data_IF_450517409058
#
_entry.id   IF_450517409058
#
_cell.length_a   1.000
_cell.length_b   1.000
_cell.length_c   1.000
_cell.angle_alpha   90.00
_cell.angle_beta   90.00
_cell.angle_gamma   90.00
#
_symmetry.space_group_name_H-M   'P 1'
#
loop_
_entity.id
_entity.type
_entity.pdbx_description
1 polymer ?
#
# COMPACT_ATOMS: atom_id res chain seq x y z
N UNK A 1 23.86 52.61 -35.50
CA UNK A 1 25.62 52.02 -35.70
C UNK A 1 24.95 51.11 -34.99
N UNK A 2 24.56 49.33 -36.11
CA UNK A 2 25.08 48.41 -35.14
C UNK A 2 26.47 47.66 -35.11
N UNK A 3 27.32 47.58 -34.23
CA UNK A 3 28.39 47.03 -33.75
C UNK A 3 27.97 46.19 -33.93
N UNK A 4 28.74 45.51 -35.19
CA UNK A 4 28.77 43.97 -35.07
C UNK A 4 29.99 43.05 -35.27
N UNK A 5 30.23 42.81 -33.85
CA UNK A 5 31.30 41.82 -33.46
C UNK A 5 31.43 40.67 -33.53
N UNK A 6 32.09 40.43 -34.51
CA UNK A 6 32.06 38.54 -34.42
C UNK A 6 33.57 38.48 -34.26
N UNK A 7 33.20 37.60 -33.32
CA UNK A 7 34.31 36.42 -32.84
C UNK A 7 34.26 34.83 -32.85
N UNK A 8 35.49 34.33 -33.64
CA UNK A 8 35.41 33.11 -34.44
C UNK A 8 36.08 32.54 -32.67
N UNK A 9 35.26 31.46 -32.47
CA UNK A 9 35.27 30.59 -31.44
C UNK A 9 35.19 29.70 -31.62
N UNK A 10 36.27 28.33 -31.44
CA UNK A 10 36.24 26.75 -31.45
C UNK A 10 35.18 26.14 -30.65
N UNK A 11 34.70 24.94 -31.07
CA UNK A 11 33.47 24.56 -30.51
C UNK A 11 33.60 23.85 -29.23
N UNK A 12 34.93 23.87 -28.58
CA UNK A 12 35.58 23.65 -27.17
C UNK A 12 34.86 24.61 -26.01
N UNK A 13 35.47 25.83 -26.44
CA UNK A 13 34.75 27.01 -25.87
C UNK A 13 33.95 27.60 -26.21
N UNK A 14 32.85 27.34 -26.49
CA UNK A 14 31.37 27.97 -27.44
C UNK A 14 30.91 26.74 -26.38
N UNK A 15 31.17 25.69 -26.60
CA UNK A 15 30.26 25.16 -25.33
C UNK A 15 30.40 25.06 -24.16
N UNK A 16 31.12 25.62 -23.42
CA UNK A 16 31.31 26.23 -22.38
C UNK A 16 30.84 27.34 -22.14
N UNK A 17 29.89 28.40 -23.09
CA UNK A 17 28.74 29.07 -22.70
C UNK A 17 27.20 28.50 -22.48
N UNK A 18 27.48 27.08 -23.31
CA UNK A 18 25.94 26.43 -22.58
C UNK A 18 25.64 26.26 -21.83
N UNK A 19 24.61 26.81 -20.84
CA UNK A 19 24.17 26.58 -19.16
C UNK A 19 23.90 25.29 -19.00
N UNK A 20 23.84 24.00 -19.77
CA UNK A 20 23.01 22.86 -19.84
C UNK A 20 23.67 21.81 -19.31
N UNK A 21 24.64 22.06 -18.22
CA UNK A 21 25.44 20.94 -17.61
C UNK A 21 25.01 20.50 -16.60
N UNK A 22 24.09 20.67 -15.87
CA UNK A 22 23.48 20.29 -14.80
C UNK A 22 21.66 20.66 -14.44
N UNK A 23 20.99 20.10 -14.86
CA UNK A 23 19.66 20.20 -13.89
C UNK A 23 19.68 20.26 -12.17
N UNK A 24 19.49 21.21 -11.91
CA UNK A 24 19.08 21.65 -10.62
C UNK A 24 17.56 20.75 -10.46
N UNK A 25 17.26 19.49 -9.63
CA UNK A 25 16.57 19.25 -8.94
C UNK A 25 16.46 19.96 -7.79
N UNK A 26 16.94 21.29 -7.93
CA UNK A 26 16.51 21.28 -6.11
C UNK A 26 15.13 22.40 -6.03
N UNK A 27 14.15 22.25 -5.28
CA UNK A 27 13.24 22.50 -4.40
C UNK A 27 13.29 23.23 -3.68
N UNK A 28 12.51 24.67 -2.95
CA UNK A 28 13.31 25.27 -1.63
C UNK A 28 12.61 24.35 -0.37
N UNK A 29 11.50 23.13 -0.85
CA UNK A 29 11.05 22.44 -0.11
C UNK A 29 10.95 20.78 -0.36
N UNK A 30 10.75 19.89 0.85
CA UNK A 30 11.14 19.12 0.44
C UNK A 30 12.16 17.87 1.54
N UNK A 31 12.44 16.77 1.29
CA UNK A 31 13.66 16.04 2.01
C UNK A 31 14.49 15.91 1.08
N UNK A 32 15.60 16.15 1.68
CA UNK A 32 17.37 15.64 1.24
C UNK A 32 17.56 14.61 0.53
N UNK A 33 17.43 14.19 -1.00
CA UNK A 33 17.98 13.07 -1.70
C UNK A 33 20.10 12.87 -1.17
N UNK A 34 20.53 14.37 -2.09
CA UNK A 34 21.73 13.91 -1.76
C UNK A 34 22.31 14.91 -2.14
N UNK A 35 23.37 14.78 -2.70
CA UNK A 35 24.53 16.32 -3.13
C UNK A 35 24.57 16.03 -4.43
N UNK A 36 24.27 16.65 -5.53
CA UNK A 36 24.81 16.42 -7.39
C UNK A 36 26.11 16.72 -7.20
N UNK A 37 26.29 15.91 -8.10
CA UNK A 37 28.20 15.28 -8.15
C UNK A 37 28.53 16.43 -9.45
N UNK A 38 27.75 17.01 -9.82
CA UNK A 38 27.84 17.56 -11.10
C UNK A 38 28.80 19.17 -10.53
N UNK A 39 27.92 19.79 -9.38
CA UNK A 39 28.13 21.35 -9.19
C UNK A 39 27.89 21.15 -7.75
N UNK A 40 27.78 20.30 -6.75
CA UNK A 40 27.97 20.08 -5.33
C UNK A 40 26.57 21.14 -4.78
N UNK A 41 25.93 21.08 -5.60
CA UNK A 41 24.38 21.42 -4.80
C UNK A 41 23.60 20.49 -4.04
N UNK A 42 22.76 21.00 -2.71
CA UNK A 42 22.28 19.77 -2.36
C UNK A 42 20.66 19.87 -3.07
N UNK A 43 20.79 18.23 -3.59
CA UNK A 43 19.13 18.03 -3.73
C UNK A 43 18.37 17.96 -2.78
N UNK A 44 17.27 19.07 -2.88
CA UNK A 44 15.63 18.46 -2.41
C UNK A 44 14.46 18.93 -3.08
N UNK A 45 13.95 17.68 -2.91
CA UNK A 45 12.72 17.40 -3.34
C UNK A 45 11.55 17.13 -2.49
N UNK A 46 10.37 17.78 -3.14
CA UNK A 46 9.02 17.30 -2.62
C UNK A 46 8.36 16.62 -3.65
N UNK A 47 7.89 15.32 -3.10
CA UNK A 47 7.49 13.83 -4.19
C UNK A 47 5.83 14.69 -3.97
N UNK A 48 5.26 15.41 -3.18
CA UNK A 48 4.17 15.38 -3.05
C UNK A 48 3.62 16.55 -3.54
N UNK A 49 4.44 17.49 -4.01
CA UNK A 49 4.01 18.79 -4.72
C UNK A 49 4.08 18.63 -6.33
N UNK A 50 4.13 17.43 -6.44
CA UNK A 50 4.12 17.05 -7.99
C UNK A 50 2.57 16.42 -8.06
N UNK A 51 2.34 16.59 -9.76
CA UNK A 51 1.04 15.89 -9.67
C UNK A 51 0.74 14.59 -9.86
N UNK A 52 2.17 13.48 -9.85
CA UNK A 52 1.95 12.25 -9.49
C UNK A 52 3.21 12.10 -8.97
N UNK A 53 2.40 11.38 -7.48
CA UNK A 53 4.01 11.21 -6.82
C UNK A 53 4.35 9.58 -6.29
N UNK A 54 3.61 8.86 -7.85
CA UNK A 54 4.56 7.65 -7.49
C UNK A 54 5.55 7.25 -8.12
N UNK A 55 6.34 6.64 -7.34
CA UNK A 55 8.26 6.19 -7.79
C UNK A 55 8.42 5.03 -7.98
N UNK A 56 8.83 4.64 -8.78
CA UNK A 56 9.71 3.23 -9.20
C UNK A 56 11.33 3.24 -8.76
N UNK A 57 11.97 2.55 -8.11
CA UNK A 57 13.24 2.60 -7.66
C UNK A 57 13.54 1.01 -8.07
N UNK A 58 14.70 1.49 -9.91
CA UNK A 58 15.38 0.32 -10.28
C UNK A 58 17.28 0.32 -9.62
N UNK A 59 17.17 -1.19 -9.56
CA UNK A 59 18.74 -0.80 -8.81
C UNK A 59 19.33 -2.32 -8.95
N UNK A 60 20.41 -2.33 -9.15
CA UNK A 60 21.04 -3.91 -9.23
C UNK A 60 21.22 -4.29 -7.60
N UNK A 61 21.16 -5.83 -7.70
CA UNK A 61 21.82 -5.93 -6.34
C UNK A 61 23.08 -5.54 -5.48
N UNK A 62 22.94 -4.88 -4.14
CA UNK A 62 23.96 -4.31 -3.42
C UNK A 62 24.22 -3.05 -3.86
N UNK A 63 23.54 -1.93 -4.50
CA UNK A 63 23.62 -0.49 -5.30
C UNK A 63 22.98 0.38 -4.03
N UNK A 64 22.63 -0.25 -2.77
CA UNK A 64 21.87 0.98 -2.07
C UNK A 64 20.45 1.21 -2.23
N UNK A 65 19.52 0.33 -3.33
CA UNK A 65 18.54 0.58 -2.92
C UNK A 65 17.22 0.76 -1.84
N UNK A 66 17.63 -0.36 -1.18
CA UNK A 66 17.11 -0.42 0.56
C UNK A 66 17.87 0.53 1.36
N UNK A 67 18.89 1.30 1.16
CA UNK A 67 19.51 2.06 2.20
C UNK A 67 18.92 3.54 1.65
N UNK A 68 18.87 3.53 0.49
CA UNK A 68 18.16 5.20 -0.35
C UNK A 68 16.72 5.08 0.43
N UNK A 69 16.15 3.93 0.01
CA UNK A 69 14.43 4.14 0.83
C UNK A 69 14.57 4.25 2.30
N UNK A 70 15.18 3.32 3.06
CA UNK A 70 15.37 3.54 4.50
C UNK A 70 15.39 5.27 4.57
N UNK A 71 16.55 5.71 4.33
CA UNK A 71 17.02 7.30 4.64
C UNK A 71 15.80 8.07 3.57
N UNK A 72 15.44 7.35 2.93
CA UNK A 72 14.08 8.84 2.55
C UNK A 72 12.72 8.39 3.88
N UNK A 73 12.20 7.34 4.02
CA UNK A 73 11.74 7.19 5.15
C UNK A 73 11.76 7.84 6.17
N UNK A 74 12.70 7.99 6.50
CA UNK A 74 13.66 8.38 8.38
C UNK A 74 13.23 10.04 8.05
N UNK A 75 13.72 10.35 6.20
CA UNK A 75 13.37 11.74 6.26
C UNK A 75 12.32 12.54 6.53
N UNK A 76 11.38 11.93 5.62
CA UNK A 76 9.66 11.68 5.90
C UNK A 76 8.97 11.77 6.95
N UNK A 77 9.70 10.89 7.82
CA UNK A 77 9.59 10.91 8.91
C UNK A 77 9.28 12.64 10.13
N UNK A 78 10.68 12.93 9.75
CA UNK A 78 10.93 14.41 10.19
C UNK A 78 9.66 15.39 10.04
N UNK A 79 8.75 15.03 8.89
CA UNK A 79 7.80 16.10 8.65
C UNK A 79 6.41 15.37 9.24
N UNK A 80 6.61 14.64 9.74
CA UNK A 80 5.75 14.33 10.02
C UNK A 80 4.21 13.46 9.46
N UNK A 81 5.18 12.69 8.31
CA UNK A 81 4.48 11.74 7.08
C UNK A 81 4.38 10.05 7.55
N UNK A 82 3.48 9.83 7.73
CA UNK A 82 2.89 8.88 7.99
C UNK A 82 3.28 7.98 6.93
N UNK A 83 4.02 6.44 7.16
CA UNK A 83 4.76 5.86 6.48
C UNK A 83 4.28 4.55 6.56
N UNK A 84 4.11 3.45 5.66
CA UNK A 84 3.73 1.93 5.60
C UNK A 84 4.12 1.33 4.77
N UNK A 85 5.27 0.04 5.37
CA UNK A 85 5.97 -0.46 4.68
C UNK A 85 5.27 -1.61 4.25
N UNK A 86 5.43 -2.61 2.97
CA UNK A 86 5.13 -3.92 2.85
C UNK A 86 6.98 -4.47 2.64
N UNK A 87 7.17 -5.40 3.58
CA UNK A 87 8.43 -5.49 3.59
C UNK A 87 8.42 -7.44 3.79
N UNK A 88 8.60 -8.14 2.32
CA UNK A 88 9.04 -9.56 2.10
C UNK A 88 10.20 -9.90 2.64
N UNK A 89 11.06 -9.25 2.78
CA UNK A 89 12.54 -9.58 2.69
C UNK A 89 13.12 -9.03 4.67
N UNK A 90 12.17 -8.81 5.26
CA UNK A 90 12.11 -8.24 6.69
C UNK A 90 13.38 -7.24 6.78
N UNK A 91 13.69 -6.23 6.31
CA UNK A 91 14.75 -5.15 5.96
C UNK A 91 14.35 -4.42 6.52
N UNK A 92 12.88 -4.33 7.09
CA UNK A 92 12.85 -2.79 7.65
C UNK A 92 12.20 -2.97 9.39
N UNK A 93 12.41 -3.77 9.30
CA UNK A 93 12.12 -4.61 11.26
C UNK A 93 12.64 -3.05 12.10
N UNK A 94 14.10 -3.20 11.90
CA UNK A 94 14.62 -2.71 12.95
C UNK A 94 14.55 -1.18 12.73
N UNK A 95 14.22 -0.43 11.50
CA UNK A 95 14.25 0.55 11.21
C UNK A 95 12.44 0.92 11.82
N UNK A 96 11.57 0.36 11.80
CA UNK A 96 10.33 0.54 12.31
C UNK A 96 10.45 0.38 14.23
N UNK A 97 11.51 -0.62 14.74
CA UNK A 97 11.36 -0.06 15.95
C UNK A 97 12.26 1.09 16.79
N UNK A 98 13.50 1.46 15.74
CA UNK A 98 14.63 2.52 16.19
C UNK A 98 13.38 4.02 15.79
N UNK A 99 12.19 4.00 15.15
CA UNK A 99 11.76 5.05 15.15
C UNK A 99 10.25 5.25 15.92
N UNK A 100 10.07 4.07 16.58
CA UNK A 100 9.10 4.20 17.62
C UNK A 100 7.93 3.46 16.91
N UNK A 101 7.89 3.19 15.54
CA UNK A 101 6.71 2.30 15.01
C UNK A 101 6.64 1.02 15.13
N UNK A 102 5.66 0.42 14.20
CA UNK A 102 5.04 -1.34 14.69
C UNK A 102 5.52 -2.41 13.38
N UNK A 103 5.98 -3.05 13.91
CA UNK A 103 6.49 -4.20 13.19
C UNK A 103 5.45 -5.41 13.21
N UNK A 104 4.61 -6.01 11.81
CA UNK A 104 4.18 -6.86 12.40
C UNK A 104 4.50 -7.99 11.29
N UNK A 105 5.06 -9.01 12.60
CA UNK A 105 5.55 -10.20 10.74
C UNK A 105 4.12 -10.94 10.75
N UNK A 106 3.81 -10.97 9.47
CA UNK A 106 2.96 -11.75 8.89
C UNK A 106 3.12 -13.18 8.45
N UNK A 107 2.83 -14.26 8.86
CA UNK A 107 3.27 -15.50 8.85
C UNK A 107 2.56 -16.17 9.29
N UNK A 108 2.69 -17.88 8.66
CA UNK A 108 1.86 -19.28 9.17
C UNK A 108 2.19 -19.81 10.22
N UNK A 109 3.13 -18.98 11.32
CA UNK A 109 3.74 -19.65 12.59
C UNK A 109 3.83 -17.83 13.00
N UNK A 110 3.13 -16.91 13.11
CA UNK A 110 3.05 -15.73 13.66
C UNK A 110 1.95 -15.90 14.61
N UNK A 111 2.62 -15.14 15.92
CA UNK A 111 1.36 -14.71 16.93
C UNK A 111 0.07 -13.55 16.15
N UNK A 112 0.73 -12.72 15.55
CA UNK A 112 -0.13 -11.85 14.39
C UNK A 112 -1.28 -12.06 13.66
N UNK A 113 -2.31 -12.40 13.61
CA UNK A 113 -3.37 -12.39 12.60
C UNK A 113 -4.10 -11.59 12.36
N UNK A 114 -4.98 -11.29 11.01
CA UNK A 114 -5.44 -10.55 9.79
C UNK A 114 -6.87 -11.58 9.78
N UNK A 115 -7.72 -10.17 10.51
CA UNK A 115 -8.98 -10.40 10.28
C UNK A 115 -9.52 -10.04 8.91
N UNK A 116 -10.00 -10.42 8.07
CA UNK A 116 -10.32 -9.95 6.48
C UNK A 116 -11.63 -9.22 6.91
N UNK A 117 -12.26 -9.31 7.83
CA UNK A 117 -14.11 -8.91 7.84
C UNK A 117 -13.64 -7.58 8.83
N UNK A 118 -12.95 -6.99 9.76
CA UNK A 118 -12.49 -5.76 10.27
C UNK A 118 -12.53 -4.87 9.41
N UNK A 119 -13.50 -4.20 9.88
CA UNK A 119 -13.82 -2.63 9.35
C UNK A 119 -13.26 -1.72 9.38
N UNK A 120 -12.90 -0.57 8.83
CA UNK A 120 -12.01 0.71 9.10
C UNK A 120 -13.11 1.36 9.85
N UNK A 121 -12.44 2.61 10.60
CA UNK A 121 -13.06 3.22 11.30
C UNK A 121 -13.68 4.32 10.54
N UNK A 122 -15.29 4.56 10.56
CA UNK A 122 -15.69 5.58 9.16
C UNK A 122 -15.60 7.29 9.55
N UNK A 123 -15.04 7.29 8.78
CA UNK A 123 -14.38 9.21 8.46
C UNK A 123 -15.78 10.06 8.75
N UNK A 124 -15.40 11.14 9.22
CA UNK A 124 -16.44 11.93 9.74
C UNK A 124 -17.49 12.56 8.56
N UNK A 125 -16.61 12.72 7.43
CA UNK A 125 -17.53 12.74 6.16
C UNK A 125 -17.77 11.65 5.22
N UNK A 126 -17.91 10.62 6.02
CA UNK A 126 -18.56 9.39 4.90
C UNK A 126 -19.67 8.90 5.51
N UNK A 127 -20.64 8.19 4.86
CA UNK A 127 -21.57 7.38 5.40
C UNK A 127 -21.12 6.28 6.14
N UNK A 128 -21.51 5.42 7.33
CA UNK A 128 -21.39 4.27 7.50
C UNK A 128 -21.75 3.47 6.11
N UNK A 129 -22.84 3.39 5.56
CA UNK A 129 -22.92 2.48 4.21
C UNK A 129 -21.76 2.07 3.31
N UNK A 130 -21.59 3.27 3.05
CA UNK A 130 -20.59 3.78 2.07
C UNK A 130 -19.60 2.76 2.12
N UNK A 131 -19.06 2.94 3.51
CA UNK A 131 -17.58 2.26 4.09
C UNK A 131 -17.98 0.82 3.84
N UNK A 132 -19.03 0.15 4.57
CA UNK A 132 -19.53 -0.80 4.16
C UNK A 132 -18.84 -1.50 3.00
N UNK A 133 -20.08 -1.02 1.71
CA UNK A 133 -20.21 -0.94 0.38
C UNK A 133 -18.61 -0.74 0.10
N UNK A 134 -17.56 -0.69 0.59
CA UNK A 134 -16.54 -0.60 -0.13
C UNK A 134 -15.58 -1.27 0.16
N UNK A 135 -15.58 -1.56 1.70
CA UNK A 135 -15.19 -2.58 2.54
C UNK A 135 -15.57 -4.20 1.96
N UNK A 136 -17.22 -4.24 1.29
CA UNK A 136 -17.31 -5.70 1.02
C UNK A 136 -16.70 -5.63 -0.68
N UNK A 137 -16.87 -5.26 -1.41
CA UNK A 137 -16.19 -4.48 -2.78
C UNK A 137 -14.47 -5.30 -2.90
N UNK A 138 -13.80 -4.76 -1.74
CA UNK A 138 -12.15 -5.00 -1.24
C UNK A 138 -12.42 -6.51 -0.81
N UNK A 139 -13.60 -6.57 -0.02
CA UNK A 139 -13.14 -8.80 0.21
C UNK A 139 -13.69 -9.61 -0.56
N UNK A 140 -14.50 -9.04 -1.80
CA UNK A 140 -14.84 -9.68 -3.08
C UNK A 140 -13.41 -9.94 -3.70
N UNK A 141 -12.55 -8.61 -3.72
CA UNK A 141 -11.81 -8.97 -4.49
C UNK A 141 -10.88 -9.56 -4.04
N UNK A 142 -10.21 -9.61 -2.77
CA UNK A 142 -9.71 -10.72 -1.87
C UNK A 142 -10.22 -12.24 -2.10
N UNK A 143 -11.26 -12.43 -1.52
CA UNK A 143 -11.40 -13.91 -2.30
C UNK A 143 -11.24 -14.05 -3.65
N UNK A 144 -11.62 -13.13 -4.46
CA UNK A 144 -11.12 -13.61 -6.08
C UNK A 144 -9.62 -14.07 -6.06
N UNK A 145 -8.92 -13.44 -5.15
CA UNK A 145 -7.58 -13.73 -5.51
C UNK A 145 -7.67 -15.05 -4.68
N UNK A 146 -7.70 -15.10 -3.87
CA UNK A 146 -7.61 -16.29 -2.31
C UNK A 146 -7.77 -18.15 -3.40
N UNK A 147 -9.33 -17.64 -4.21
CA UNK A 147 -9.98 -18.74 -4.86
C UNK A 147 -9.65 -18.67 -6.54
N UNK A 148 -8.06 -17.93 -6.80
CA UNK A 148 -7.38 -18.20 -7.73
C UNK A 148 -8.05 -17.87 -8.98
N UNK A 149 -9.53 -17.04 -9.04
CA UNK A 149 -10.16 -16.48 -9.93
C UNK A 149 -11.56 -16.85 -9.39
N UNK A 150 -12.74 -16.48 -10.14
CA UNK A 150 -14.07 -16.54 -9.44
C UNK A 150 -14.98 -16.38 -10.80
N UNK A 151 -15.67 -17.07 -10.95
CA UNK A 151 -16.61 -17.10 -11.97
C UNK A 151 -17.65 -16.07 -11.94
N UNK A 152 -18.62 -15.17 -12.97
CA UNK A 152 -19.79 -14.56 -12.44
C UNK A 152 -20.95 -15.17 -11.32
N UNK A 153 -21.04 -15.85 -11.67
CA UNK A 153 -21.98 -16.83 -11.13
C UNK A 153 -21.53 -17.22 -9.10
N UNK A 154 -20.06 -17.42 -9.24
CA UNK A 154 -19.62 -17.03 -7.76
C UNK A 154 -19.23 -16.24 -7.04
N UNK A 155 -19.12 -15.09 -8.25
CA UNK A 155 -18.93 -13.51 -7.47
C UNK A 155 -19.90 -13.01 -7.10
N UNK A 156 -21.41 -13.30 -7.68
CA UNK A 156 -22.66 -12.87 -6.80
C UNK A 156 -22.59 -13.71 -5.58
N UNK A 157 -22.08 -15.07 -5.29
CA UNK A 157 -22.14 -16.01 -4.34
C UNK A 157 -21.42 -15.07 -3.53
N UNK A 158 -20.60 -14.71 -3.31
CA UNK A 158 -19.42 -14.30 -2.65
C UNK A 158 -19.64 -13.23 -2.05
N UNK A 159 -20.09 -12.68 -3.27
CA UNK A 159 -20.79 -10.88 -2.47
C UNK A 159 -22.30 -11.21 -1.51
N UNK A 160 -22.76 -11.59 -1.54
CA UNK A 160 -23.88 -12.36 -1.07
C UNK A 160 -23.42 -13.29 0.19
N UNK A 161 -22.63 -13.50 0.25
CA UNK A 161 -22.45 -15.13 1.60
C UNK A 161 -21.87 -13.48 2.41
N UNK A 162 -20.88 -12.70 1.89
CA UNK A 162 -19.98 -11.54 2.66
C UNK A 162 -21.31 -10.82 3.51
N UNK A 163 -22.41 -10.48 2.27
CA UNK A 163 -22.96 -9.27 3.12
C UNK A 163 -24.23 -10.30 4.11
N UNK A 164 -23.99 -11.48 3.99
CA UNK A 164 -24.89 -12.48 5.27
C UNK A 164 -23.98 -12.02 6.32
N UNK A 165 -22.78 -12.58 5.74
CA UNK A 165 -22.18 -12.40 7.28
C UNK A 165 -22.23 -11.51 8.31
N UNK A 166 -21.70 -10.20 7.75
CA UNK A 166 -21.92 -9.16 8.62
C UNK A 166 -23.72 -8.89 8.68
N UNK A 167 -24.68 -9.23 8.73
CA UNK A 167 -26.11 -9.53 8.40
C UNK A 167 -26.26 -9.89 9.83
N UNK A 168 -25.01 -11.06 10.20
CA UNK A 168 -25.17 -12.07 11.51
C UNK A 168 -24.74 -11.50 12.70
N UNK A 169 -23.48 -10.26 12.58
CA UNK A 169 -23.30 -9.64 13.35
C UNK A 169 -24.09 -8.51 13.46
N UNK A 170 -25.09 -7.96 13.28
CA UNK A 170 -26.40 -7.25 13.03
C UNK A 170 -25.73 -5.72 12.28
N UNK A 171 -24.47 -6.03 11.57
CA UNK A 171 -23.74 -5.59 10.93
C UNK A 171 -24.45 -4.90 9.15
N UNK A 172 -25.40 -3.73 8.98
CA UNK A 172 -26.08 -3.70 7.65
C UNK A 172 -25.73 -1.92 7.36
N UNK A 173 -26.15 -1.89 6.00
CA UNK A 173 -26.21 -0.78 5.77
C UNK A 173 -27.25 0.55 6.54
N UNK A 174 -27.51 0.32 7.18
CA UNK A 174 -28.81 1.36 7.94
C UNK A 174 -28.03 1.23 9.67
N UNK A 175 -26.88 0.44 10.09
CA UNK A 175 -26.50 0.69 11.17
C UNK A 175 -25.24 1.47 11.63
N UNK A 176 -24.84 1.77 12.30
CA UNK A 176 -24.20 2.55 13.32
C UNK A 176 -22.94 1.21 13.71
N UNK A 177 -21.95 0.47 13.08
CA UNK A 177 -21.40 -0.22 13.27
C UNK A 177 -19.84 -0.38 14.33
N UNK A 178 -19.33 1.00 14.26
CA UNK A 178 -18.31 1.38 15.29
C UNK A 178 -17.75 1.02 16.67
N UNK A 179 -19.01 0.26 17.10
CA UNK A 179 -19.05 -0.30 18.39
C UNK A 179 -19.19 -2.35 18.21
N UNK A 180 -19.75 -2.58 16.99
CA UNK A 180 -19.61 -3.92 17.01
C UNK A 180 -18.55 -4.79 16.58
N UNK A 181 -18.53 -6.01 17.38
CA UNK A 181 -17.36 -6.86 16.77
C UNK A 181 -17.55 -7.26 15.60
N UNK A 182 -16.71 -7.13 14.79
CA UNK A 182 -16.86 -7.50 12.92
C UNK A 182 -16.84 -9.28 12.82
N UNK A 183 -17.58 -9.94 12.12
CA UNK A 183 -17.32 -11.34 11.69
C UNK A 183 -16.05 -12.04 11.35
N UNK A 184 -15.92 -13.40 11.93
CA UNK A 184 -14.72 -13.88 11.40
C UNK A 184 -15.27 -14.99 10.51
N UNK A 185 -13.71 -15.24 9.98
CA UNK A 185 -13.84 -16.10 8.64
C UNK A 185 -14.58 -17.41 8.94
N UNK A 186 -14.50 -17.71 9.91
CA UNK A 186 -15.71 -18.82 10.44
C UNK A 186 -17.25 -18.37 10.46
N UNK A 187 -17.61 -17.65 10.31
CA UNK A 187 -18.83 -17.27 10.27
C UNK A 187 -19.09 -17.05 9.02
N UNK A 188 -18.64 -16.73 8.20
CA UNK A 188 -18.32 -16.50 6.34
C UNK A 188 -18.49 -17.89 5.96
N UNK A 189 -17.39 -18.74 6.64
CA UNK A 189 -17.44 -20.42 6.23
C UNK A 189 -18.86 -20.71 6.95
N UNK A 190 -19.51 -20.49 7.46
CA UNK A 190 -20.90 -20.92 8.21
C UNK A 190 -21.97 -20.48 7.32
N UNK A 191 -21.85 -19.00 6.47
CA UNK A 191 -22.71 -18.57 5.89
C UNK A 191 -22.92 -19.25 4.74
N UNK A 192 -21.46 -19.65 3.88
CA UNK A 192 -21.38 -19.83 2.67
C UNK A 192 -21.81 -21.41 2.49
N UNK A 193 -21.72 -22.08 3.88
CA UNK A 193 -22.28 -23.44 3.87
C UNK A 193 -23.40 -23.86 3.64
N UNK A 194 -24.28 -22.79 3.97
CA UNK A 194 -25.85 -22.58 4.14
C UNK A 194 -26.37 -22.50 2.59
N UNK A 195 -25.35 -21.88 1.40
CA UNK A 195 -26.25 -21.40 0.47
C UNK A 195 -25.86 -23.07 -0.78
N UNK A 196 -26.41 -22.84 -1.62
CA UNK A 196 -26.78 -23.80 -3.05
C UNK A 196 -25.81 -23.48 -3.90
N UNK A 197 -25.08 -24.51 -4.82
CA UNK A 197 -24.32 -23.85 -5.54
C UNK A 197 -22.71 -24.07 -5.65
N UNK A 198 -22.55 -23.95 -3.96
CA UNK A 198 -21.51 -23.12 -3.48
C UNK A 198 -19.59 -24.35 -2.99
N UNK A 199 -20.41 -25.40 -3.65
CA UNK A 199 -19.39 -26.79 -3.39
C UNK A 199 -18.33 -26.66 -3.63
N UNK A 200 -17.74 -26.13 -5.08
CA UNK A 200 -16.60 -25.74 -5.18
C UNK A 200 -16.00 -24.41 -4.53
N UNK A 201 -16.70 -23.19 -3.68
CA UNK A 201 -15.77 -22.13 -2.77
C UNK A 201 -15.96 -22.42 -1.83
N UNK A 202 -16.76 -23.86 -0.84
CA UNK A 202 -16.31 -24.24 -0.02
C UNK A 202 -15.06 -25.33 0.19
N UNK A 203 -14.69 -25.83 -0.65
CA UNK A 203 -13.91 -26.51 -0.78
C UNK A 203 -12.52 -25.52 -0.96
N UNK A 204 -12.47 -24.94 -2.18
CA UNK A 204 -11.44 -23.78 -1.85
C UNK A 204 -11.19 -22.94 -0.83
N UNK A 205 -12.71 -23.04 -0.02
CA UNK A 205 -12.43 -22.03 1.46
C UNK A 205 -11.79 -22.98 2.59
N UNK A 206 -11.90 -24.34 2.50
CA UNK A 206 -11.51 -25.10 3.21
C UNK A 206 -10.02 -25.10 3.73
N UNK A 207 -9.43 -24.86 2.20
CA UNK A 207 -7.60 -24.51 2.95
C UNK A 207 -6.95 -23.43 3.35
N UNK A 208 -7.97 -22.23 3.71
CA UNK A 208 -7.46 -21.33 4.58
C UNK A 208 -8.44 -21.60 5.67
N UNK A 209 -9.64 -22.18 6.17
CA UNK A 209 -10.34 -22.27 7.55
C UNK A 209 -9.55 -23.89 8.28
N UNK A 210 -9.37 -24.52 7.78
CA UNK A 210 -9.13 -26.10 7.83
C UNK A 210 -7.84 -26.40 7.59
N UNK A 211 -7.58 -25.84 6.65
CA UNK A 211 -5.98 -26.19 6.39
C UNK A 211 -4.87 -25.77 6.48
N UNK A 212 -3.70 -25.31 5.47
CA UNK A 212 -2.41 -25.09 6.34
C UNK A 212 -2.25 -23.88 6.30
N UNK A 213 -3.48 -22.94 6.42
CA UNK A 213 -3.73 -21.48 6.13
C UNK A 213 -4.39 -21.01 7.26
N UNK A 214 -5.20 -22.06 7.88
CA UNK A 214 -6.20 -21.71 8.71
C UNK A 214 -5.41 -20.79 10.24
N UNK A 215 -4.61 -21.13 10.74
CA UNK A 215 -4.26 -20.05 11.55
C UNK A 215 -3.61 -18.30 11.48
N UNK A 216 -3.81 -18.56 10.06
CA UNK A 216 -3.27 -17.19 9.64
C UNK A 216 -4.96 -15.75 9.65
N UNK A 217 -6.04 -16.61 8.71
CA UNK A 217 -6.84 -15.73 8.80
C UNK A 217 -8.10 -16.32 9.60
N UNK A 218 -8.15 -17.05 10.62
CA UNK A 218 -9.26 -17.53 11.17
C UNK A 218 -9.40 -16.94 12.78
N UNK A 219 -8.31 -16.09 13.02
CA UNK A 219 -8.29 -15.50 14.49
C UNK A 219 -8.72 -13.90 14.73
N UNK A 220 -9.13 -13.41 15.51
CA UNK A 220 -9.52 -11.78 15.73
C UNK A 220 -7.89 -11.23 15.72
#
# INVERSE_FOLDING_TARGET
DRLQVHSKLNSSPLSSFFPFISFDLTSDRGILYGVNRHNSSLILFDRFSMPNYNSVIFATSGAGKSYATKLEILRSLMFDVDVIAIDPEREYEYLAEATGGRYFNISLSSEHHINPFDLPPVPEDEAPADVLRSHIVNLVGLFRVMFGGLTPEEDALVDRAITETYALKDITFDSDFSSIEPPLMSDFELVLAGMTGVESLSHRLSKYTKGTWAGFITRP
#
